data_IF_719349444976
#
_entry.id   IF_719349444976
#
_cell.length_a   1.000
_cell.length_b   1.000
_cell.length_c   1.000
_cell.angle_alpha   90.00
_cell.angle_beta   90.00
_cell.angle_gamma   90.00
#
_symmetry.space_group_name_H-M   'P 1'
#
loop_
_entity.id
_entity.type
_entity.pdbx_description
1 polymer ?
#
# COMPACT_ATOMS: atom_id res chain seq x y z
N UNK A 1 10.67 12.93 -10.01
CA UNK A 1 11.41 13.06 -8.90
C UNK A 1 13.12 12.27 -8.77
N UNK A 2 13.69 13.31 -8.93
CA UNK A 2 14.97 12.88 -9.23
C UNK A 2 15.66 11.36 -8.56
N UNK A 3 16.12 10.57 -9.36
CA UNK A 3 16.44 8.89 -9.14
C UNK A 3 17.76 9.17 -7.82
N UNK A 4 18.67 9.83 -8.27
CA UNK A 4 19.67 10.28 -6.67
C UNK A 4 19.11 10.45 -5.93
N UNK A 5 17.88 11.21 -5.62
CA UNK A 5 17.04 11.63 -4.21
C UNK A 5 16.29 10.67 -3.72
N UNK A 6 15.78 9.60 -4.30
CA UNK A 6 14.95 8.50 -3.82
C UNK A 6 15.05 8.13 -2.45
N UNK A 7 15.54 8.14 -1.75
CA UNK A 7 15.90 7.65 -0.55
C UNK A 7 15.04 8.73 0.07
N UNK A 8 14.91 9.58 -0.19
CA UNK A 8 13.61 10.91 0.65
C UNK A 8 12.77 10.53 0.51
N UNK A 9 12.48 9.88 -0.67
CA UNK A 9 10.60 8.81 -0.64
C UNK A 9 10.75 7.93 1.17
N UNK A 10 11.51 7.03 0.53
CA UNK A 10 11.39 6.32 1.67
C UNK A 10 11.65 6.70 2.97
N UNK A 11 12.60 7.65 4.17
CA UNK A 11 12.53 8.91 4.58
C UNK A 11 11.00 9.07 4.91
N UNK A 12 10.72 9.96 4.00
CA UNK A 12 9.69 10.56 4.90
C UNK A 12 8.12 9.65 4.21
N UNK A 13 7.82 8.09 3.75
CA UNK A 13 7.36 6.87 3.82
C UNK A 13 7.37 6.74 5.11
N UNK A 14 8.58 6.66 5.70
CA UNK A 14 8.88 6.34 7.11
C UNK A 14 8.39 6.82 8.90
N UNK A 15 8.59 8.35 8.19
CA UNK A 15 8.05 9.28 9.08
C UNK A 15 6.52 9.65 8.98
N UNK A 16 5.85 9.10 7.85
CA UNK A 16 4.71 9.68 8.18
C UNK A 16 3.89 8.30 8.30
N UNK A 17 4.48 7.34 8.47
CA UNK A 17 3.75 6.01 9.31
C UNK A 17 4.48 5.23 10.65
N UNK A 18 5.53 6.35 10.99
CA UNK A 18 6.09 6.22 12.28
C UNK A 18 5.24 6.39 13.45
N UNK A 19 4.74 5.63 14.13
CA UNK A 19 3.67 5.54 15.34
C UNK A 19 3.55 6.93 16.41
N UNK A 20 2.60 7.57 15.94
CA UNK A 20 2.77 8.67 17.12
C UNK A 20 2.09 8.06 18.39
N UNK A 21 2.11 6.99 18.69
CA UNK A 21 1.42 6.63 19.97
C UNK A 21 2.26 7.08 21.30
N UNK A 22 3.73 6.93 20.86
CA UNK A 22 5.11 6.86 21.81
C UNK A 22 5.47 7.75 21.76
N UNK A 23 5.77 9.31 20.89
CA UNK A 23 6.46 10.05 20.60
C UNK A 23 5.95 11.15 21.75
N UNK A 24 7.76 11.83 22.45
CA UNK A 24 7.32 13.51 22.70
C UNK A 24 6.74 14.18 22.07
N UNK A 25 6.88 15.62 22.79
CA UNK A 25 6.56 16.89 21.83
C UNK A 25 7.68 17.17 20.70
N UNK A 26 8.51 16.50 21.22
CA UNK A 26 10.11 17.21 20.51
C UNK A 26 10.06 16.27 19.31
N UNK A 27 9.81 14.85 19.56
CA UNK A 27 9.73 14.12 18.48
C UNK A 27 8.86 14.27 17.42
N UNK A 28 7.56 14.58 17.84
CA UNK A 28 6.33 14.86 17.40
C UNK A 28 6.52 15.89 16.40
N UNK A 29 7.33 17.31 16.89
CA UNK A 29 7.76 18.58 16.49
C UNK A 29 8.74 18.28 15.14
N UNK A 30 9.90 17.16 15.24
CA UNK A 30 10.72 16.61 14.14
C UNK A 30 10.23 15.96 13.18
N UNK A 31 9.53 15.72 13.23
CA UNK A 31 8.28 14.66 12.91
C UNK A 31 7.55 15.53 11.38
N UNK A 32 6.98 16.68 12.22
CA UNK A 32 6.04 17.69 11.68
C UNK A 32 7.17 18.45 10.65
N UNK A 33 8.09 18.81 11.13
CA UNK A 33 9.30 19.28 10.36
C UNK A 33 9.44 18.57 8.96
N UNK A 34 10.02 17.39 9.36
CA UNK A 34 10.35 16.72 7.84
C UNK A 34 9.17 16.73 7.16
N UNK A 35 8.10 16.72 7.56
CA UNK A 35 6.85 16.38 6.44
C UNK A 35 6.46 18.01 5.96
N UNK A 36 7.00 19.06 6.60
CA UNK A 36 7.02 20.07 5.96
C UNK A 36 7.96 20.21 4.68
N UNK A 37 9.21 19.95 5.06
CA UNK A 37 10.14 19.30 4.23
C UNK A 37 9.67 19.28 3.16
N UNK A 38 9.27 17.85 2.84
CA UNK A 38 8.62 16.72 1.77
C UNK A 38 7.43 17.93 1.24
N UNK A 39 6.60 18.28 2.00
CA UNK A 39 5.77 19.36 1.62
C UNK A 39 6.52 20.75 0.29
N UNK A 40 7.24 21.42 0.96
CA UNK A 40 8.03 21.84 0.09
C UNK A 40 8.87 21.54 -1.30
N UNK A 41 9.41 20.37 -0.84
CA UNK A 41 9.96 20.04 -2.37
C UNK A 41 8.96 19.36 -3.31
N UNK A 42 8.20 19.01 -3.19
CA UNK A 42 6.79 18.42 -3.51
C UNK A 42 6.13 19.57 -4.35
N UNK A 43 5.58 20.63 -3.77
CA UNK A 43 5.33 22.10 -4.11
C UNK A 43 6.39 22.67 -5.13
N UNK A 44 7.85 22.60 -5.17
CA UNK A 44 8.99 23.30 -5.98
C UNK A 44 8.64 22.05 -7.24
N UNK A 45 8.99 20.65 -7.59
CA UNK A 45 8.33 19.94 -7.95
C UNK A 45 7.24 20.37 -9.37
N UNK A 46 6.09 20.42 -8.51
CA UNK A 46 5.10 21.21 -9.14
C UNK A 46 5.27 22.22 -9.97
N UNK A 47 5.63 23.06 -9.50
CA UNK A 47 5.81 24.45 -9.99
C UNK A 47 6.66 24.29 -11.35
N UNK A 48 7.93 23.48 -10.97
CA UNK A 48 8.45 23.07 -12.39
C UNK A 48 7.96 22.55 -13.47
N UNK A 49 6.90 21.36 -13.16
CA UNK A 49 6.30 20.92 -13.76
C UNK A 49 4.65 21.71 -14.77
N UNK A 50 4.47 22.67 -13.84
CA UNK A 50 3.03 23.39 -14.74
C UNK A 50 3.53 24.26 -15.53
N UNK A 51 4.90 25.02 -15.60
CA UNK A 51 5.29 25.60 -16.87
C UNK A 51 6.33 24.65 -17.74
N UNK A 52 6.38 23.42 -17.45
CA UNK A 52 6.87 22.72 -18.67
C UNK A 52 6.99 22.28 -20.06
N UNK A 53 7.77 23.06 -21.01
CA UNK A 53 7.60 22.94 -22.16
C UNK A 53 7.14 21.41 -22.46
N UNK A 54 8.40 20.75 -22.38
CA UNK A 54 8.41 18.91 -22.40
C UNK A 54 7.66 18.30 -21.07
N UNK A 55 6.84 17.95 -20.91
CA UNK A 55 6.30 17.00 -20.21
C UNK A 55 6.46 15.80 -19.89
N UNK A 56 7.06 15.38 -18.94
CA UNK A 56 7.80 14.04 -18.18
C UNK A 56 6.87 12.93 -17.81
N UNK A 57 6.92 12.10 -18.06
CA UNK A 57 5.66 10.56 -17.42
C UNK A 57 5.65 10.42 -16.55
N UNK A 58 5.95 11.81 -15.53
CA UNK A 58 5.98 11.19 -14.18
C UNK A 58 4.90 11.69 -13.71
N UNK A 59 4.07 11.19 -12.23
CA UNK A 59 2.86 11.42 -12.04
C UNK A 59 2.45 13.05 -11.57
N UNK A 60 3.48 13.59 -10.98
CA UNK A 60 3.17 15.32 -10.82
C UNK A 60 3.17 15.91 -12.22
N UNK A 61 3.86 15.30 -13.21
CA UNK A 61 3.56 16.26 -14.76
C UNK A 61 2.23 15.96 -14.83
N UNK A 62 1.95 14.91 -14.69
CA UNK A 62 0.18 14.45 -15.10
C UNK A 62 -0.55 15.08 -14.33
N UNK A 63 -0.50 15.22 -12.88
CA UNK A 63 -1.18 15.99 -12.02
C UNK A 63 -0.74 17.35 -12.20
N UNK A 64 0.22 18.14 -12.26
CA UNK A 64 -0.13 19.42 -12.76
C UNK A 64 -0.91 20.19 -14.37
N UNK A 65 -0.68 19.19 -15.27
CA UNK A 65 -1.16 19.49 -16.68
C UNK A 65 -2.63 18.53 -16.57
N UNK A 66 -2.80 17.78 -16.58
CA UNK A 66 -4.11 17.07 -16.57
C UNK A 66 -5.46 18.30 -15.95
N UNK A 67 -6.57 18.24 -17.07
CA UNK A 67 -7.21 19.24 -16.81
C UNK A 67 -8.43 18.72 -15.75
N UNK A 68 -8.30 17.54 -14.90
CA UNK A 68 -8.60 17.66 -14.49
C UNK A 68 -8.51 17.77 -12.54
N UNK A 69 -7.25 18.40 -13.13
CA UNK A 69 -6.11 18.26 -11.65
C UNK A 69 -5.27 19.50 -11.57
N UNK A 70 -5.22 19.99 -13.11
CA UNK A 70 -4.24 21.21 -12.71
C UNK A 70 -4.62 22.52 -11.45
N UNK A 71 -6.18 22.36 -11.50
CA UNK A 71 -6.61 23.48 -10.62
C UNK A 71 -6.35 22.60 -8.93
N UNK A 72 -5.92 21.72 -8.93
CA UNK A 72 -6.29 20.55 -7.14
C UNK A 72 -5.45 21.59 -6.64
N UNK A 73 -6.23 21.98 -5.14
CA UNK A 73 -5.76 23.02 -3.96
C UNK A 73 -4.08 21.77 -3.29
N UNK A 74 -3.24 22.66 -2.85
CA UNK A 74 -2.10 22.56 -2.26
C UNK A 74 -2.38 21.49 -1.64
N UNK A 75 -3.40 21.36 -0.64
CA UNK A 75 -3.60 20.17 0.51
C UNK A 75 -4.06 18.74 -0.20
N UNK A 76 -4.85 18.93 -1.11
CA UNK A 76 -5.43 17.60 -1.77
C UNK A 76 -3.73 17.23 -2.44
N UNK A 77 -3.18 18.01 -3.30
CA UNK A 77 -2.16 17.51 -3.92
C UNK A 77 -1.14 16.76 -3.03
N UNK A 78 -0.53 17.43 -1.39
CA UNK A 78 0.24 17.03 -0.65
C UNK A 78 -0.38 15.19 -0.16
N UNK A 79 -1.64 15.82 0.36
CA UNK A 79 -2.37 14.36 0.48
C UNK A 79 -2.34 13.46 -0.47
N UNK A 80 -2.35 13.62 -1.98
CA UNK A 80 -2.67 12.52 -2.78
C UNK A 80 -0.75 11.81 -2.95
N UNK A 81 -0.05 12.78 -2.88
CA UNK A 81 1.30 12.26 -2.98
C UNK A 81 2.18 11.38 -1.71
N UNK A 82 1.46 11.88 -0.33
CA UNK A 82 1.65 11.31 0.72
C UNK A 82 1.48 9.74 0.39
N UNK A 83 0.41 9.68 0.32
CA UNK A 83 -0.61 8.32 0.62
C UNK A 83 -0.40 7.54 -0.76
N UNK A 84 0.48 8.07 -1.65
CA UNK A 84 1.39 7.22 -2.85
C UNK A 84 2.57 6.83 -2.48
N UNK A 85 3.10 7.72 -2.00
CA UNK A 85 4.90 7.58 -0.72
C UNK A 85 4.61 6.38 -0.24
N UNK A 86 3.64 6.64 0.91
CA UNK A 86 3.57 5.59 1.83
C UNK A 86 2.67 4.47 1.69
N UNK A 87 1.69 4.27 0.90
CA UNK A 87 0.93 3.28 -0.33
C UNK A 87 1.78 2.24 -1.07
N UNK A 88 2.77 3.12 -1.59
CA UNK A 88 3.58 2.13 -2.61
C UNK A 88 4.86 1.93 -2.17
N UNK A 89 5.45 2.01 -0.92
CA UNK A 89 6.73 1.76 -0.21
C UNK A 89 6.44 0.56 0.76
N UNK A 90 6.07 0.87 1.71
CA UNK A 90 6.47 -0.06 2.98
C UNK A 90 4.98 -1.62 2.47
N UNK A 91 4.03 -1.53 1.46
CA UNK A 91 3.59 -3.07 1.40
C UNK A 91 4.48 -3.44 -0.12
N UNK A 92 4.92 -2.98 -0.44
CA UNK A 92 6.05 -2.91 -1.77
C UNK A 92 7.36 -4.18 -1.08
N UNK A 93 7.89 -3.17 -0.37
CA UNK A 93 8.94 -3.71 0.69
C UNK A 93 8.66 -4.88 1.76
N UNK A 94 7.49 -4.83 2.21
CA UNK A 94 7.32 -5.89 3.06
C UNK A 94 6.82 -7.09 2.01
N UNK A 95 6.10 -6.84 0.47
CA UNK A 95 5.62 -8.14 0.05
C UNK A 95 7.48 -9.02 -0.46
N UNK A 96 8.40 -8.00 -0.93
CA UNK A 96 9.73 -8.82 -1.00
C UNK A 96 10.00 -9.63 -0.52
N UNK A 97 10.07 -8.81 1.01
CA UNK A 97 10.92 -9.91 2.44
C UNK A 97 10.30 -10.59 2.61
N UNK A 98 8.75 -10.51 2.60
CA UNK A 98 7.99 -11.89 3.14
C UNK A 98 8.08 -12.82 1.88
N UNK A 99 8.22 -12.29 0.56
CA UNK A 99 8.37 -13.90 -0.54
C UNK A 99 9.11 -14.19 -0.13
N UNK A 100 11.06 -13.50 -0.10
CA UNK A 100 11.86 -14.38 0.50
C UNK A 100 11.98 -15.29 1.43
N UNK A 101 11.59 -14.67 2.64
CA UNK A 101 11.05 -15.40 3.84
C UNK A 101 10.49 -16.82 3.36
N UNK A 102 9.34 -16.41 2.56
CA UNK A 102 8.61 -17.72 2.53
C UNK A 102 9.32 -18.85 1.51
N UNK A 103 9.67 -18.64 0.32
CA UNK A 103 10.67 -19.60 -0.54
C UNK A 103 11.53 -20.28 0.69
N UNK A 104 12.22 -19.25 1.44
CA UNK A 104 13.49 -19.94 2.95
C UNK A 104 12.61 -20.76 3.27
N UNK A 105 11.89 -20.67 3.73
CA UNK A 105 10.80 -21.65 4.45
C UNK A 105 10.02 -22.57 4.02
N UNK A 106 9.76 -22.54 2.40
CA UNK A 106 9.18 -23.73 1.63
C UNK A 106 10.51 -24.47 0.33
N UNK A 107 11.29 -24.70 1.00
CA UNK A 107 12.53 -25.17 -0.22
C UNK A 107 11.59 -26.19 -1.18
N UNK A 108 10.75 -26.57 -0.91
CA UNK A 108 10.37 -27.38 -2.29
C UNK A 108 9.80 -26.26 -2.98
N UNK A 109 8.97 -25.77 -2.56
CA UNK A 109 7.82 -24.37 -3.32
C UNK A 109 9.29 -23.78 -4.61
N UNK A 110 10.40 -23.47 -3.56
CA UNK A 110 11.72 -22.95 -4.25
C UNK A 110 12.00 -23.74 -5.29
N UNK A 111 12.43 -24.99 -4.82
CA UNK A 111 12.97 -26.01 -5.79
C UNK A 111 11.49 -25.85 -7.16
N UNK A 112 10.41 -26.03 -6.69
CA UNK A 112 9.27 -25.94 -8.03
C UNK A 112 9.42 -24.67 -9.02
N UNK A 113 9.94 -23.28 -8.29
CA UNK A 113 9.64 -22.37 -8.75
C UNK A 113 11.73 -22.35 -9.78
N UNK A 114 12.23 -22.23 -9.25
CA UNK A 114 13.72 -23.03 -10.07
C UNK A 114 13.74 -23.56 -11.11
N UNK A 115 12.44 -24.74 -10.89
CA UNK A 115 12.41 -26.04 -12.42
C UNK A 115 11.61 -25.22 -13.52
N UNK A 116 10.93 -24.37 -12.88
CA UNK A 116 9.99 -23.84 -13.78
C UNK A 116 9.56 -22.51 -13.42
N UNK A 117 10.20 -21.17 -14.14
CA UNK A 117 10.31 -19.94 -14.01
C UNK A 117 9.07 -19.60 -14.20
N UNK A 118 8.37 -19.77 -14.96
CA UNK A 118 6.89 -19.68 -15.46
C UNK A 118 5.99 -19.26 -14.23
N UNK A 119 6.43 -20.13 -13.37
CA UNK A 119 5.55 -19.90 -12.13
C UNK A 119 5.80 -18.65 -11.22
N UNK A 120 6.59 -17.66 -11.63
CA UNK A 120 6.51 -16.17 -11.03
C UNK A 120 5.12 -15.48 -11.20
N UNK A 121 4.44 -15.63 -12.28
CA UNK A 121 2.98 -15.33 -12.20
C UNK A 121 2.21 -15.97 -11.21
N UNK A 122 2.36 -16.93 -11.16
CA UNK A 122 1.20 -17.78 -9.63
C UNK A 122 1.91 -17.13 -8.82
N UNK A 123 3.26 -17.47 -8.31
CA UNK A 123 4.00 -17.27 -7.28
C UNK A 123 3.54 -15.48 -6.70
N UNK A 124 3.76 -14.60 -6.79
CA UNK A 124 3.34 -13.29 -6.80
C UNK A 124 2.11 -12.68 -6.41
N UNK A 125 1.35 -13.09 -6.59
CA UNK A 125 -0.30 -13.02 -5.89
C UNK A 125 0.16 -13.97 -4.70
N UNK A 126 0.76 -15.05 -4.51
CA UNK A 126 0.49 -15.98 -3.52
C UNK A 126 1.67 -15.30 -1.95
N UNK A 127 2.70 -14.36 -2.93
CA UNK A 127 3.29 -13.71 -1.52
C UNK A 127 2.59 -13.31 -1.31
N UNK A 128 1.71 -12.22 -2.14
CA UNK A 128 1.11 -11.23 -1.59
C UNK A 128 0.01 -11.52 -0.71
N UNK A 129 -0.87 -12.82 -1.29
CA UNK A 129 -1.83 -13.33 0.01
C UNK A 129 -1.06 -13.40 1.58
N UNK A 130 0.37 -14.64 1.05
CA UNK A 130 1.31 -14.96 2.16
C UNK A 130 1.39 -14.07 2.95
N UNK A 131 2.38 -12.77 2.75
CA UNK A 131 2.46 -11.74 3.78
C UNK A 131 1.24 -11.08 4.06
N UNK A 132 0.24 -11.21 3.31
CA UNK A 132 -0.61 -9.87 3.49
C UNK A 132 -0.21 -8.20 4.19
N UNK A 133 0.56 -7.62 3.40
CA UNK A 133 1.34 -6.43 4.11
C UNK A 133 0.33 -5.72 5.06
N UNK A 134 -0.55 -5.48 4.16
CA UNK A 134 -1.58 -4.31 5.14
C UNK A 134 -2.44 -5.42 5.86
N UNK A 135 -2.57 -5.77 7.32
CA UNK A 135 -3.73 -6.81 8.01
C UNK A 135 -4.94 -6.31 8.07
N UNK A 136 -5.45 -4.98 8.37
CA UNK A 136 -6.53 -4.76 8.10
C UNK A 136 -6.89 -3.66 7.11
N UNK A 137 -8.16 -2.84 7.56
CA UNK A 137 -8.78 -2.03 7.14
C UNK A 137 -9.77 -1.20 7.36
N UNK A 138 -9.97 -0.09 8.41
CA UNK A 138 -11.08 0.25 9.41
C UNK A 138 -11.98 1.01 8.12
N UNK A 139 -13.48 0.73 8.40
CA UNK A 139 -14.85 1.85 8.48
C UNK A 139 -15.22 2.03 9.26
N UNK A 140 -16.06 3.06 9.55
CA UNK A 140 -17.04 3.73 10.19
C UNK A 140 -18.78 3.43 10.22
N UNK A 141 -19.01 2.64 10.97
CA UNK A 141 -21.17 2.30 10.57
C UNK A 141 -21.78 3.70 10.44
N UNK A 142 -22.45 3.91 9.30
CA UNK A 142 -23.23 5.25 8.79
C UNK A 142 -24.30 4.98 9.85
N UNK A 143 -25.26 4.06 9.56
CA UNK A 143 -26.65 3.27 9.98
C UNK A 143 -26.45 2.17 10.61
N UNK A 144 -27.51 1.98 12.37
CA UNK A 144 -27.71 1.01 12.58
C UNK A 144 -27.81 -0.23 11.25
N UNK A 145 -27.13 -1.44 11.60
CA UNK A 145 -26.73 -2.67 10.34
C UNK A 145 -26.60 -3.67 11.19
N UNK A 146 -26.71 -4.98 9.89
CA UNK A 146 -26.65 -6.55 10.71
C UNK A 146 -25.70 -6.96 9.62
N UNK A 147 -24.68 -7.80 10.47
CA UNK A 147 -24.02 -8.31 9.78
C UNK A 147 -23.51 -10.00 10.30
N UNK A 148 -23.69 -11.13 9.85
CA UNK A 148 -23.05 -12.39 10.58
C UNK A 148 -24.36 -12.59 11.97
N UNK A 149 -25.18 -12.41 11.74
CA UNK A 149 -25.81 -12.44 12.77
C UNK A 149 -25.85 -11.42 13.90
N UNK A 150 -24.77 -10.49 13.81
CA UNK A 150 -24.61 -9.35 14.93
C UNK A 150 -24.95 -7.82 14.49
N UNK A 151 -25.65 -7.37 15.33
CA UNK A 151 -25.78 -5.93 15.05
C UNK A 151 -24.64 -4.79 14.96
N UNK A 152 -24.54 -4.13 14.70
CA UNK A 152 -23.44 -3.36 14.16
C UNK A 152 -24.23 -1.61 14.39
N UNK A 153 -23.76 -1.13 15.35
CA UNK A 153 -24.64 0.66 15.62
C UNK A 153 -23.78 1.64 14.52
N UNK A 154 -24.60 2.42 13.99
CA UNK A 154 -24.30 3.94 13.82
C UNK A 154 -22.71 4.34 14.42
N UNK A 155 -21.98 4.47 14.32
CA UNK A 155 -20.44 5.38 15.01
C UNK A 155 -19.63 4.30 15.10
N UNK A 156 -20.04 3.09 14.93
CA UNK A 156 -19.19 1.58 15.81
C UNK A 156 -18.07 1.79 14.23
N UNK A 157 -16.84 1.50 14.85
CA UNK A 157 -15.54 0.93 13.84
C UNK A 157 -15.63 -0.37 13.71
N UNK A 158 -15.88 -0.64 12.46
CA UNK A 158 -15.92 -1.56 11.56
C UNK A 158 -14.55 -2.64 11.20
N UNK A 159 -13.56 -3.20 11.58
CA UNK A 159 -12.08 -3.10 11.18
C UNK A 159 -12.66 -4.88 10.17
N UNK A 160 -12.00 -4.82 9.14
CA UNK A 160 -11.54 -5.65 7.84
C UNK A 160 -10.49 -6.18 8.10
N UNK A 161 -9.92 -7.62 8.84
CA UNK A 161 -9.15 -7.67 9.06
C UNK A 161 -8.63 -9.38 7.74
N UNK A 162 -7.97 -8.55 6.81
CA UNK A 162 -7.23 -8.93 5.36
C UNK A 162 -6.70 -10.59 5.99
N UNK A 163 -5.71 -9.85 6.88
CA UNK A 163 -5.20 -11.36 7.26
C UNK A 163 -5.70 -12.27 7.74
N UNK A 164 -7.02 -12.25 8.54
CA UNK A 164 -7.77 -13.16 8.94
C UNK A 164 -8.24 -13.76 7.14
N UNK A 165 -8.94 -13.14 6.70
CA UNK A 165 -10.04 -13.53 5.08
C UNK A 165 -8.74 -13.99 4.49
N UNK A 166 -7.41 -14.04 4.50
CA UNK A 166 -6.23 -14.72 3.45
C UNK A 166 -5.99 -15.63 3.94
N UNK A 167 -6.35 -16.20 5.78
CA UNK A 167 -6.73 -17.34 5.90
C UNK A 167 -7.64 -18.74 5.99
N UNK A 168 -8.88 -17.92 5.17
CA UNK A 168 -9.96 -18.76 5.85
C UNK A 168 -10.05 -19.54 4.63
N UNK A 169 -10.14 -20.96 5.01
CA UNK A 169 -10.06 -22.38 5.02
C UNK A 169 -11.78 -22.79 3.85
N UNK A 170 -12.40 -21.60 4.47
CA UNK A 170 -13.84 -21.98 3.80
C UNK A 170 -13.65 -21.55 2.49
N UNK A 171 -12.94 -20.29 2.21
CA UNK A 171 -12.44 -19.49 0.56
C UNK A 171 -11.07 -20.19 0.11
N UNK A 172 -10.07 -20.18 0.78
CA UNK A 172 -8.98 -20.85 0.49
C UNK A 172 -8.23 -22.22 0.70
N UNK A 173 -8.30 -23.33 0.25
CA UNK A 173 -7.83 -24.53 0.38
C UNK A 173 -6.70 -24.47 0.86
N UNK A 174 -6.10 -24.91 1.99
CA UNK A 174 -4.99 -24.85 3.03
C UNK A 174 -4.35 -23.78 2.98
N UNK A 175 -4.96 -22.96 3.48
CA UNK A 175 -4.81 -21.58 3.23
C UNK A 175 -3.86 -20.75 4.09
N UNK A 176 -3.06 -21.57 5.02
CA UNK A 176 -1.92 -21.29 5.91
C UNK A 176 -0.41 -21.76 4.99
N UNK A 177 -0.62 -22.34 3.69
CA UNK A 177 0.59 -23.33 3.31
C UNK A 177 0.85 -22.13 2.28
N UNK A 178 2.10 -21.90 2.04
CA UNK A 178 2.49 -21.34 0.82
C UNK A 178 2.98 -21.86 -0.37
N UNK A 179 1.60 -21.71 -1.49
CA UNK A 179 1.65 -22.75 -2.57
C UNK A 179 1.76 -21.76 -3.76
N UNK A 180 2.55 -21.77 -4.56
CA UNK A 180 2.95 -20.71 -5.56
C UNK A 180 2.33 -21.27 -6.72
N UNK A 181 1.89 -22.48 -7.08
CA UNK A 181 1.16 -23.16 -8.34
C UNK A 181 -0.64 -23.49 -7.76
N UNK A 182 -0.63 -22.71 -6.81
CA UNK A 182 -2.46 -22.31 -6.50
C UNK A 182 -3.06 -22.40 -7.94
N UNK A 183 -4.51 -22.73 -8.13
CA UNK A 183 -5.03 -22.91 -9.93
C UNK A 183 -5.92 -21.46 -9.71
N UNK A 184 -5.95 -20.85 -8.23
CA UNK A 184 -6.93 -19.18 -7.86
C UNK A 184 -6.00 -18.02 -7.19
N UNK A 185 -4.01 -18.10 -7.69
CA UNK A 185 -4.05 -16.94 -7.06
C UNK A 185 -4.26 -16.18 -6.55
N UNK A 186 -4.95 -15.31 -7.19
CA UNK A 186 -5.33 -13.58 -7.46
C UNK A 186 -6.39 -14.23 -6.42
N UNK A 187 -7.01 -14.92 -5.84
CA UNK A 187 -8.00 -14.66 -5.01
C UNK A 187 -7.43 -14.61 -3.63
N UNK A 188 -7.35 -13.49 -3.05
CA UNK A 188 -6.83 -12.94 -2.06
C UNK A 188 -7.27 -11.79 -1.40
N UNK A 189 -7.55 -11.00 -0.21
CA UNK A 189 -8.19 -9.68 -0.14
C UNK A 189 -7.10 -8.48 0.26
N UNK A 190 -5.38 -9.26 0.03
CA UNK A 190 -4.11 -7.85 0.58
C UNK A 190 -4.30 -6.78 -0.39
N UNK A 191 -5.03 -6.86 -1.54
CA UNK A 191 -5.29 -5.13 -1.99
C UNK A 191 -7.04 -4.63 -2.14
N UNK A 192 -7.17 -5.40 -1.17
CA UNK A 192 -8.75 -5.13 -0.69
C UNK A 192 -9.86 -5.26 -1.86
N UNK A 193 -11.30 -4.68 -1.43
CA UNK A 193 -11.89 -4.98 -2.78
C UNK A 193 -12.68 -3.51 -3.17
N UNK A 194 -13.75 -3.67 -3.84
CA UNK A 194 -14.57 -2.63 -4.61
C UNK A 194 -13.84 -1.11 -4.70
N UNK A 195 -14.86 -0.21 -4.71
CA UNK A 195 -13.97 1.15 -5.09
C UNK A 195 -12.77 2.05 -4.54
N UNK A 196 -12.19 1.23 -3.39
CA UNK A 196 -11.10 1.57 -2.91
C UNK A 196 -9.78 0.48 -3.00
N UNK A 197 -9.96 -0.27 -4.11
CA UNK A 197 -9.47 -1.58 -4.23
C UNK A 197 -8.05 -0.72 -5.04
N UNK A 198 -6.86 -1.55 -4.49
CA UNK A 198 -5.88 -0.87 -4.28
C UNK A 198 -5.22 -0.60 -5.76
N UNK A 199 -5.11 0.91 -5.83
CA UNK A 199 -4.81 1.48 -7.77
C UNK A 199 -3.04 1.52 -8.26
N UNK A 200 -2.25 0.78 -7.27
CA UNK A 200 -0.95 0.75 -7.46
C UNK A 200 -0.76 -1.18 -7.56
N UNK A 201 -1.35 -1.74 -7.78
CA UNK A 201 -1.52 -3.45 -8.12
C UNK A 201 -0.55 -3.48 -9.37
#
# INVERSE_FOLDING_TARGET
FPWEERRKLTRWSDVATAGTAFGDEEAEKARRNELRDCAAYFTELWNQRVNATEPGNDLITMLAQGEATKNMGPMEYLGNILLLIVGGNDTTRNSITGGLLALNQNPAQYKKLRDNPSLVESMVPEIIRWQTPLSHMRRTALQDTELGGKQIKKGDKVVMWYVSGNRDEEAIENANSFIIDRKHPRQHLSFGYGVHRCIGI
#
